data_IF_128347657366
#
_entry.id   IF_128347657366
#
_cell.length_a   1.000
_cell.length_b   1.000
_cell.length_c   1.000
_cell.angle_alpha   90.00
_cell.angle_beta   90.00
_cell.angle_gamma   90.00
#
_symmetry.space_group_name_H-M   'P 1'
#
loop_
_entity.id
_entity.type
_entity.pdbx_description
1 polymer ?
#
# COMPACT_ATOMS: atom_id res chain seq x y z
N UNK A 1 12.27 -17.54 -3.32
CA UNK A 1 12.31 -15.67 -2.84
C UNK A 1 11.45 -15.12 -1.74
N UNK A 2 11.74 -15.09 -0.50
CA UNK A 2 10.79 -14.46 0.98
C UNK A 2 10.62 -13.22 1.08
N UNK A 3 10.20 -12.28 0.59
CA UNK A 3 9.97 -10.82 0.84
C UNK A 3 9.98 -10.22 1.70
N UNK A 4 9.54 -11.06 3.11
CA UNK A 4 9.89 -10.33 4.30
C UNK A 4 10.30 -11.63 5.11
N UNK A 5 10.95 -11.35 5.68
CA UNK A 5 11.42 -12.58 7.35
C UNK A 5 10.75 -12.59 8.04
N UNK A 6 9.75 -12.77 8.28
CA UNK A 6 8.49 -12.68 9.16
C UNK A 6 7.49 -13.44 8.99
N UNK A 7 7.19 -14.35 9.94
CA UNK A 7 5.63 -15.22 9.90
C UNK A 7 4.73 -13.98 8.92
N UNK A 8 3.83 -14.84 8.24
CA UNK A 8 2.66 -13.81 7.65
C UNK A 8 1.59 -13.22 8.32
N UNK A 9 1.53 -14.27 10.16
CA UNK A 9 0.80 -14.04 11.18
C UNK A 9 1.41 -12.80 12.00
N UNK A 10 2.80 -12.23 11.63
CA UNK A 10 3.11 -10.96 11.93
C UNK A 10 3.65 -9.99 11.58
N UNK A 11 3.12 -9.91 10.05
CA UNK A 11 3.35 -9.10 8.91
C UNK A 11 1.93 -7.75 9.37
N UNK A 12 2.43 -6.40 9.71
CA UNK A 12 1.68 -5.36 10.03
C UNK A 12 1.52 -4.87 8.53
N UNK A 13 0.13 -4.42 7.97
CA UNK A 13 0.00 -3.56 7.02
C UNK A 13 -0.75 -2.21 7.17
N UNK A 14 -0.32 -1.39 6.58
CA UNK A 14 -0.66 -0.05 6.16
C UNK A 14 -2.10 0.08 5.05
N UNK A 15 -3.13 -0.58 5.23
CA UNK A 15 -3.96 -0.09 3.92
C UNK A 15 -4.22 1.10 3.41
N UNK A 16 -4.25 2.05 2.32
CA UNK A 16 -4.68 3.27 1.93
C UNK A 16 -5.22 3.39 0.51
N UNK A 17 -6.29 3.06 1.11
CA UNK A 17 -8.14 3.31 -0.13
C UNK A 17 -8.18 4.62 -0.65
N UNK A 18 -7.44 5.78 -0.40
CA UNK A 18 -7.31 6.75 -0.92
C UNK A 18 -7.85 7.04 -2.37
N UNK A 19 -7.30 6.46 -3.11
CA UNK A 19 -7.73 6.18 -4.94
C UNK A 19 -9.06 5.72 -4.85
N UNK A 20 -9.93 5.66 -3.92
CA UNK A 20 -11.18 4.94 -4.21
C UNK A 20 -12.55 5.66 -3.87
N UNK A 21 -13.50 6.43 -4.65
CA UNK A 21 -14.46 7.24 -4.54
C UNK A 21 -15.55 6.81 -4.58
N UNK A 22 -15.71 5.54 -5.85
CA UNK A 22 -17.03 4.95 -5.95
C UNK A 22 -17.29 4.12 -5.10
N UNK A 23 -18.50 3.71 -5.47
CA UNK A 23 -18.85 2.34 -4.54
C UNK A 23 -18.31 1.17 -5.39
N UNK A 24 -18.03 1.48 -6.72
CA UNK A 24 -17.74 -0.03 -7.21
C UNK A 24 -15.79 -0.16 -6.94
N UNK A 25 -15.42 1.11 -6.63
CA UNK A 25 -13.77 1.18 -6.37
C UNK A 25 -13.69 0.44 -5.09
N UNK A 26 -14.83 1.34 -3.76
CA UNK A 26 -14.59 0.89 -2.57
C UNK A 26 -14.72 -0.97 -2.40
N UNK A 27 -15.90 -1.53 -3.67
CA UNK A 27 -15.77 -2.93 -3.23
C UNK A 27 -14.46 -3.30 -3.73
N UNK A 28 -13.89 -2.77 -4.25
CA UNK A 28 -12.63 -3.50 -4.26
C UNK A 28 -11.34 -3.38 -3.32
N UNK A 29 -11.45 -2.27 -2.52
CA UNK A 29 -10.68 -1.83 -1.46
C UNK A 29 -10.80 -3.29 -0.07
N UNK A 30 -12.43 -3.68 -0.21
CA UNK A 30 -12.65 -4.45 0.69
C UNK A 30 -12.22 -5.74 -0.04
N UNK A 31 -12.09 -5.86 -1.26
CA UNK A 31 -11.76 -7.30 -1.57
C UNK A 31 -10.24 -7.64 -1.15
N UNK A 32 -9.20 -6.52 -1.48
CA UNK A 32 -8.05 -6.26 -1.19
C UNK A 32 -7.72 -6.81 -0.18
N UNK A 33 -8.31 -6.30 1.10
CA UNK A 33 -8.83 -6.37 2.35
C UNK A 33 -8.61 -8.09 3.03
N UNK A 34 -9.63 -8.33 1.90
CA UNK A 34 -10.14 -10.00 2.43
C UNK A 34 -9.40 -10.63 1.90
N UNK A 35 -8.50 -10.48 0.84
CA UNK A 35 -7.45 -11.27 0.57
C UNK A 35 -6.35 -11.05 1.37
N UNK A 36 -5.70 -10.12 1.76
CA UNK A 36 -4.68 -9.76 3.27
C UNK A 36 -5.59 -10.70 4.15
N UNK A 37 -6.84 -10.95 4.67
CA UNK A 37 -6.92 -11.73 5.71
C UNK A 37 -6.96 -13.17 5.50
N UNK A 38 -7.03 -13.16 4.18
CA UNK A 38 -6.98 -15.23 3.96
C UNK A 38 -5.88 -15.62 3.84
N UNK A 39 -4.78 -14.23 3.16
CA UNK A 39 -2.87 -15.16 3.17
C UNK A 39 -2.72 -15.18 4.90
N UNK A 40 -3.23 -14.72 5.65
CA UNK A 40 -3.23 -15.16 7.47
C UNK A 40 -2.89 -14.44 7.75
N UNK A 41 -2.72 -12.27 7.55
CA UNK A 41 -2.64 -11.55 8.04
C UNK A 41 -3.80 -11.64 9.14
N UNK A 42 -3.23 -10.72 10.58
CA UNK A 42 -4.55 -10.96 11.34
C UNK A 42 -5.45 -9.23 11.17
N UNK A 43 -6.44 -9.62 11.58
CA UNK A 43 -7.73 -8.14 11.25
C UNK A 43 -6.76 -7.24 12.09
N UNK A 44 -6.39 -7.33 13.00
CA UNK A 44 -5.79 -6.01 13.90
C UNK A 44 -4.53 -5.70 13.60
N UNK A 45 -3.47 -6.15 12.75
CA UNK A 45 -2.09 -6.12 12.55
C UNK A 45 -2.66 -4.96 10.66
N UNK A 46 -4.17 -4.91 10.74
CA UNK A 46 -4.27 -4.52 9.40
C UNK A 46 -4.80 -2.59 9.93
N UNK A 47 -3.85 -1.86 9.53
CA UNK A 47 -4.16 -0.34 9.86
C UNK A 47 -5.21 0.43 8.61
N UNK A 48 -5.86 0.81 8.23
CA UNK A 48 -6.41 1.83 7.44
C UNK A 48 -5.50 3.18 7.64
N UNK A 49 -4.98 3.47 6.81
CA UNK A 49 -4.67 4.92 6.85
C UNK A 49 -5.46 5.74 5.08
N UNK A 50 -5.98 6.54 5.51
CA UNK A 50 -6.03 7.96 4.60
C UNK A 50 -5.28 8.84 4.62
N UNK A 51 -4.95 9.59 3.01
CA UNK A 51 -4.07 10.35 2.89
C UNK A 51 -5.30 11.70 2.93
N UNK A 52 -5.58 12.17 3.78
CA UNK A 52 -6.46 13.24 3.43
C UNK A 52 -5.97 14.61 5.06
N UNK A 53 -5.26 13.92 5.67
CA UNK A 53 -3.67 15.42 6.46
C UNK A 53 -2.35 15.07 6.13
N UNK A 54 -1.73 15.86 6.50
CA UNK A 54 -0.48 15.38 6.83
C UNK A 54 0.11 14.42 7.36
N UNK A 55 0.94 12.82 6.65
CA UNK A 55 1.44 12.20 7.16
C UNK A 55 2.74 11.79 7.68
N UNK A 56 2.76 11.51 9.06
CA UNK A 56 3.81 11.82 9.58
C UNK A 56 4.47 10.31 9.76
N UNK A 57 5.76 10.10 10.11
CA UNK A 57 6.51 8.71 9.72
C UNK A 57 5.95 7.93 11.01
N UNK A 58 5.94 8.44 12.15
CA UNK A 58 5.28 7.57 13.29
C UNK A 58 3.49 6.97 12.82
N UNK A 59 3.03 7.43 11.91
CA UNK A 59 2.06 6.68 11.83
C UNK A 59 2.14 5.17 10.87
N UNK A 60 3.56 5.70 10.11
CA UNK A 60 3.53 4.03 9.13
C UNK A 60 4.97 2.89 9.98
N UNK A 61 5.74 3.85 11.06
CA UNK A 61 6.53 2.81 11.47
C UNK A 61 6.46 1.73 12.91
N UNK A 62 6.88 0.68 12.91
CA UNK A 62 6.65 -0.76 12.83
C UNK A 62 5.68 -1.52 12.27
N UNK A 63 5.24 -0.72 11.02
CA UNK A 63 4.32 -1.89 9.90
C UNK A 63 5.68 -2.21 8.71
N UNK A 64 5.17 -3.31 8.19
CA UNK A 64 5.89 -3.87 7.12
C UNK A 64 5.95 -3.51 5.97
N UNK A 65 4.46 -3.65 5.91
CA UNK A 65 3.75 -3.20 4.31
C UNK A 65 2.94 -1.95 4.22
N UNK A 66 3.46 -1.53 3.31
CA UNK A 66 2.09 -0.18 2.57
C UNK A 66 1.66 -0.62 1.43
N UNK A 67 0.12 -1.21 1.46
CA UNK A 67 -0.86 -1.71 0.79
C UNK A 67 -1.45 -0.40 -0.39
N UNK A 68 -1.35 0.18 -1.17
CA UNK A 68 -1.74 1.08 -1.66
C UNK A 68 -2.99 0.89 -3.02
N UNK A 69 -4.42 0.81 -2.78
CA UNK A 69 -5.17 0.02 -3.47
C UNK A 69 -5.45 0.85 -5.05
N UNK A 70 -6.42 0.76 -5.37
CA UNK A 70 -6.73 1.21 -6.96
C UNK A 70 -7.70 1.60 -7.01
N UNK A 71 -8.15 2.45 -8.07
CA UNK A 71 -8.84 3.96 -7.65
C UNK A 71 -8.92 4.95 -8.53
N UNK A 72 -8.68 6.45 -8.55
CA UNK A 72 -8.56 7.40 -9.60
C UNK A 72 -6.99 7.81 -9.20
N UNK A 73 -6.49 7.32 -10.32
CA UNK A 73 -4.75 7.46 -10.19
C UNK A 73 -4.52 9.43 -9.91
N UNK A 74 -4.85 10.43 -10.92
CA UNK A 74 -4.83 11.77 -10.78
C UNK A 74 -5.04 12.15 -9.01
N UNK A 75 -6.37 11.84 -8.40
CA UNK A 75 -6.69 11.88 -7.54
C UNK A 75 -5.67 11.42 -6.06
N UNK A 76 -5.48 10.55 -6.27
CA UNK A 76 -4.03 9.62 -5.48
C UNK A 76 -3.05 10.52 -5.41
N UNK A 77 -2.35 10.79 -6.66
CA UNK A 77 -1.33 11.51 -6.77
C UNK A 77 -1.63 12.71 -6.15
N UNK A 78 -2.75 13.31 -5.82
CA UNK A 78 -3.15 14.81 -5.58
C UNK A 78 -2.75 14.89 -4.11
N UNK A 79 -3.11 13.62 -3.28
CA UNK A 79 -3.05 12.98 -2.08
C UNK A 79 -2.13 13.30 -1.61
N UNK A 80 -1.26 12.07 -2.54
CA UNK A 80 0.38 11.38 -2.01
C UNK A 80 0.64 13.49 -1.68
N UNK A 81 0.45 13.95 -2.59
CA UNK A 81 1.36 15.48 -2.72
C UNK A 81 0.96 16.35 -1.23
N UNK A 82 -0.06 16.54 -1.21
CA UNK A 82 -1.21 17.08 -0.34
C UNK A 82 -0.65 16.65 1.13
N UNK A 83 -0.29 14.98 1.70
CA UNK A 83 -0.26 14.53 2.83
C UNK A 83 1.78 14.92 2.62
N UNK A 84 2.32 14.62 2.18
CA UNK A 84 3.56 14.54 1.87
C UNK A 84 3.65 13.11 2.26
N UNK A 85 3.01 11.90 1.74
CA UNK A 85 3.22 10.66 1.48
C UNK A 85 4.29 10.12 0.80
N UNK A 86 4.76 10.85 -0.37
CA UNK A 86 5.90 10.23 -1.09
C UNK A 86 7.02 10.48 -0.11
N UNK A 87 7.45 11.76 0.81
CA UNK A 87 8.96 11.06 1.45
C UNK A 87 8.80 10.55 2.37
N UNK A 88 7.16 9.80 3.34
CA UNK A 88 7.17 9.17 4.12
C UNK A 88 7.17 7.52 3.74
N UNK A 89 6.83 7.23 2.33
CA UNK A 89 6.67 6.06 1.58
C UNK A 89 8.31 5.74 1.18
N UNK A 90 8.89 7.11 1.15
CA UNK A 90 10.91 6.86 0.56
C UNK A 90 11.60 6.42 2.04
N UNK A 91 11.39 7.16 2.95
CA UNK A 91 11.52 6.50 4.29
C UNK A 91 11.34 5.46 4.80
N UNK A 92 10.08 4.64 4.73
CA UNK A 92 9.30 3.48 4.70
C UNK A 92 10.42 2.45 3.93
N UNK A 93 10.86 2.65 2.78
CA UNK A 93 11.46 1.59 1.64
C UNK A 93 12.47 1.82 2.30
N UNK A 94 13.58 2.95 2.58
CA UNK A 94 14.68 3.08 3.20
C UNK A 94 14.76 1.98 4.54
N UNK A 95 13.71 1.73 5.43
CA UNK A 95 13.87 1.04 5.98
C UNK A 95 13.63 -0.38 6.19
N UNK A 96 13.83 -0.97 5.09
CA UNK A 96 13.06 -2.17 4.09
C UNK A 96 11.86 -2.71 4.55
N UNK A 97 10.51 -1.46 4.43
CA UNK A 97 9.53 -1.60 4.49
C UNK A 97 9.34 -1.93 3.33
N UNK A 98 8.05 -2.94 2.89
CA UNK A 98 7.46 -2.84 1.49
C UNK A 98 6.52 -2.36 0.96
N UNK A 99 6.35 -1.95 0.16
CA UNK A 99 5.75 -1.11 -0.62
C UNK A 99 4.84 -1.85 -1.87
N UNK A 100 3.27 -2.04 -1.99
CA UNK A 100 2.14 -2.82 -3.05
C UNK A 100 1.60 -1.86 -2.98
N UNK A 101 1.47 -2.08 -4.62
CA UNK A 101 0.51 -0.96 -5.58
C UNK A 101 -0.43 -1.96 -5.80
N UNK A 102 -1.41 -1.46 -5.94
CA UNK A 102 -2.95 -2.17 -7.06
C UNK A 102 -3.17 -1.27 -7.59
N UNK A 103 -3.73 -1.35 -9.58
CA UNK A 103 -3.86 -0.44 -10.43
C UNK A 103 -3.02 0.63 -10.16
N UNK A 104 -4.27 2.07 -9.39
CA UNK A 104 -3.60 3.36 -9.10
C UNK A 104 -2.43 3.53 -8.77
N UNK A 105 -2.22 2.56 -7.37
CA UNK A 105 -1.12 2.57 -6.22
C UNK A 105 -0.04 1.70 -7.06
N UNK A 106 0.04 1.26 -8.34
CA UNK A 106 0.73 0.63 -9.06
C UNK A 106 1.65 1.56 -10.08
N UNK A 107 0.23 2.40 -10.55
CA UNK A 107 0.97 3.11 -11.47
C UNK A 107 1.60 5.25 -11.29
N UNK A 108 1.54 5.13 -9.89
CA UNK A 108 1.67 6.17 -9.14
C UNK A 108 3.32 6.02 -8.51
N UNK A 109 3.91 5.16 -8.78
CA UNK A 109 5.70 4.76 -8.38
C UNK A 109 6.65 4.40 -9.72
N UNK A 110 5.60 4.46 -10.89
CA UNK A 110 6.46 4.68 -12.30
C UNK A 110 7.04 6.37 -12.44
N UNK A 111 8.17 6.10 -13.66
CA UNK A 111 8.75 7.01 -13.80
C UNK A 111 8.11 8.37 -14.03
N UNK A 112 7.17 8.42 -15.05
CA UNK A 112 6.82 9.22 -16.02
C UNK A 112 6.01 10.36 -14.71
N UNK A 113 5.62 10.02 -13.17
CA UNK A 113 4.85 10.95 -12.29
C UNK A 113 5.88 12.24 -11.57
N UNK A 114 7.03 12.65 -11.96
CA UNK A 114 8.49 13.57 -11.28
C UNK A 114 8.54 12.93 -10.08
N UNK A 115 9.63 12.25 -9.97
CA UNK A 115 10.39 11.68 -8.73
C UNK A 115 10.40 10.55 -7.62
N UNK A 116 9.04 9.83 -8.09
CA UNK A 116 9.56 8.59 -7.48
C UNK A 116 10.20 7.38 -8.52
N UNK A 117 11.40 7.21 -8.14
CA UNK A 117 12.03 6.45 -8.41
C UNK A 117 11.27 4.55 -8.42
N UNK A 118 11.27 4.06 -9.02
CA UNK A 118 10.47 2.53 -8.46
C UNK A 118 11.38 1.57 -7.97
N UNK A 119 11.05 1.46 -6.65
CA UNK A 119 11.93 0.16 -6.15
C UNK A 119 10.25 -0.44 -6.00
N UNK A 120 9.83 -1.24 -7.24
CA UNK A 120 8.75 -2.08 -7.17
C UNK A 120 9.27 -3.10 -6.69
N UNK A 121 8.72 -4.25 -6.00
CA UNK A 121 8.59 -5.68 -5.87
C UNK A 121 7.62 -6.19 -6.90
N UNK A 122 8.14 -7.20 -7.90
CA UNK A 122 7.18 -7.71 -8.59
C UNK A 122 6.18 -8.14 -7.77
N UNK A 123 4.67 -8.16 -8.05
CA UNK A 123 3.68 -8.68 -7.51
C UNK A 123 3.82 -10.40 -7.51
N UNK A 124 4.12 -10.91 -5.85
CA UNK A 124 4.12 -12.69 -6.40
C UNK A 124 2.69 -12.77 -6.50
N UNK A 125 2.43 -13.24 -7.80
CA UNK A 125 1.75 -14.32 -8.17
C UNK A 125 1.21 -15.30 -7.13
N UNK A 126 0.41 -14.89 -6.42
CA UNK A 126 -0.30 -15.70 -5.42
C UNK A 126 -0.98 -16.76 -6.27
N UNK A 127 -0.20 -18.06 -6.90
CA UNK A 127 -0.25 -18.96 -7.91
C UNK A 127 -1.29 -19.70 -6.61
N UNK A 128 -3.16 -19.45 -7.37
CA UNK A 128 -4.28 -20.22 -6.80
C UNK A 128 -3.80 -21.63 -6.92
N UNK A 129 -3.85 -21.91 -5.49
CA UNK A 129 -3.38 -23.59 -4.88
C UNK A 129 -4.71 -24.14 -5.08
N UNK A 130 -5.13 -24.93 -6.46
CA UNK A 130 -6.12 -26.30 -6.74
C UNK A 130 -7.42 -25.19 -7.04
#
# INVERSE_FOLDING_TARGET
MKLIDKPVSEIKVILVPTAARTKEELFYVDKSKKELLNVGIHAQDIKTLDLDHKISFEEVDGFDVIYVCGGNTFYLLHKIREAGFDKITKQFLEKRGIYVGVSAGSIIVGPDIDDLHPLIVPLVKLESTE
#
